data_IF_528267694287
#
_entry.id   IF_528267694287
#
_cell.length_a   1.000
_cell.length_b   1.000
_cell.length_c   1.000
_cell.angle_alpha   90.00
_cell.angle_beta   90.00
_cell.angle_gamma   90.00
#
_symmetry.space_group_name_H-M   'P 1'
#
loop_
_entity.id
_entity.type
_entity.pdbx_description
1 polymer ?
#
# COMPACT_ATOMS: atom_id res chain seq x y z
N UNK A 1 24.30 2.12 -6.82
CA UNK A 1 23.13 1.71 -6.78
C UNK A 1 22.57 2.25 -5.53
N UNK A 2 21.28 3.32 -5.15
CA UNK A 2 20.67 2.98 -3.99
C UNK A 2 19.43 2.25 -3.50
N UNK A 3 19.63 2.01 -2.36
CA UNK A 3 17.93 1.14 -2.41
C UNK A 3 16.72 2.12 -2.14
N UNK A 4 15.50 2.17 -2.57
CA UNK A 4 14.96 3.11 -2.28
C UNK A 4 13.55 2.15 -1.91
N UNK A 5 12.95 2.35 -0.84
CA UNK A 5 11.69 1.56 -0.74
C UNK A 5 10.34 2.80 -0.30
N UNK A 6 9.28 2.62 -1.13
CA UNK A 6 8.16 3.12 -1.01
C UNK A 6 6.95 2.79 -0.69
N UNK A 7 6.25 2.59 0.95
CA UNK A 7 4.95 1.64 1.36
C UNK A 7 4.03 2.73 0.87
N UNK A 8 3.14 1.97 -0.42
CA UNK A 8 2.04 2.34 -0.64
C UNK A 8 0.91 1.40 0.61
N UNK A 9 -0.34 2.65 0.75
CA UNK A 9 -1.09 1.96 1.65
C UNK A 9 -2.69 2.47 1.78
N UNK A 10 -3.64 1.81 2.01
CA UNK A 10 -4.91 2.70 2.29
C UNK A 10 -5.73 1.51 4.00
N UNK A 11 -6.39 2.50 3.94
CA UNK A 11 -7.46 1.65 5.17
C UNK A 11 -7.81 0.41 4.57
N UNK A 12 -8.79 -0.64 5.40
CA UNK A 12 -9.16 -1.59 5.53
C UNK A 12 -10.14 -1.70 4.66
N UNK A 13 -11.18 -0.97 5.22
CA UNK A 13 -12.45 -0.28 4.38
C UNK A 13 -12.05 -0.31 2.79
N UNK A 14 -10.98 1.05 2.43
CA UNK A 14 -10.88 0.74 1.15
C UNK A 14 -10.23 -0.15 0.04
N UNK A 15 -9.19 -1.04 0.78
CA UNK A 15 -8.85 -2.05 0.46
C UNK A 15 -9.49 -3.33 0.24
N UNK A 16 -10.81 -3.70 0.96
CA UNK A 16 -11.86 -4.49 0.46
C UNK A 16 -12.92 -3.83 -0.18
N UNK A 17 -13.04 -2.76 -0.20
CA UNK A 17 -14.08 -2.11 -1.26
C UNK A 17 -13.10 -2.31 -2.53
N UNK A 18 -11.86 -1.89 -2.82
CA UNK A 18 -11.32 -2.27 -3.96
C UNK A 18 -11.16 -3.52 -4.83
N UNK A 19 -11.05 -4.45 -3.50
CA UNK A 19 -10.82 -5.89 -4.12
C UNK A 19 -12.10 -6.60 -4.53
N UNK A 20 -13.31 -6.25 -4.04
CA UNK A 20 -14.42 -6.41 -4.24
C UNK A 20 -15.19 -5.55 -6.05
N UNK A 21 -14.57 -4.18 -5.98
CA UNK A 21 -14.70 -3.69 -7.56
C UNK A 21 -14.20 -4.19 -8.62
N UNK A 22 -12.41 -4.76 -8.18
CA UNK A 22 -11.62 -5.20 -9.04
C UNK A 22 -12.78 -6.88 -9.85
N UNK A 23 -12.93 -7.57 -9.04
CA UNK A 23 -13.87 -8.92 -9.02
C UNK A 23 -13.35 -9.64 -9.67
N UNK A 24 -11.81 -9.88 -9.43
CA UNK A 24 -10.72 -10.98 -9.56
C UNK A 24 -10.90 -11.72 -8.61
N UNK A 25 -10.62 -13.46 -9.53
CA UNK A 25 -11.39 -14.59 -8.77
C UNK A 25 -10.25 -14.79 -7.95
N UNK A 26 -8.91 -14.63 -7.67
CA UNK A 26 -7.90 -14.14 -6.59
C UNK A 26 -8.47 -13.81 -5.43
N UNK A 27 -8.92 -12.86 -5.66
CA UNK A 27 -9.59 -11.74 -4.57
C UNK A 27 -10.73 -12.70 -3.77
N UNK A 28 -11.43 -13.74 -4.32
CA UNK A 28 -12.65 -14.27 -3.56
C UNK A 28 -11.80 -15.17 -2.34
N UNK A 29 -11.06 -15.64 -2.33
CA UNK A 29 -10.80 -16.58 -1.13
C UNK A 29 -10.20 -15.02 0.25
N UNK A 30 -9.54 -13.86 -0.07
CA UNK A 30 -9.75 -13.26 0.42
C UNK A 30 -10.72 -12.25 0.99
N UNK A 31 -11.91 -12.38 0.25
CA UNK A 31 -13.19 -11.83 0.97
C UNK A 31 -14.07 -12.45 1.38
N UNK A 32 -13.79 -13.91 1.42
CA UNK A 32 -14.56 -14.95 2.43
C UNK A 32 -13.67 -15.02 3.40
N UNK A 33 -12.68 -15.04 3.45
CA UNK A 33 -11.27 -15.07 4.47
C UNK A 33 -10.87 -13.80 5.08
N UNK A 34 -11.49 -13.00 5.25
CA UNK A 34 -11.04 -11.67 5.51
C UNK A 34 -10.17 -11.90 6.86
N UNK A 35 -10.15 -11.85 7.93
CA UNK A 35 -9.20 -11.79 9.26
C UNK A 35 -7.96 -13.48 8.79
N UNK A 36 -8.52 -14.15 8.27
CA UNK A 36 -7.19 -14.60 8.12
C UNK A 36 -5.92 -14.21 7.26
N UNK A 37 -6.51 -13.47 6.32
CA UNK A 37 -5.78 -12.67 4.97
C UNK A 37 -5.13 -11.85 5.54
N UNK A 38 -5.73 -11.25 6.77
CA UNK A 38 -5.30 -9.82 7.62
C UNK A 38 -4.35 -10.53 8.25
N UNK A 39 -4.64 -11.49 9.03
CA UNK A 39 -3.71 -12.51 9.51
C UNK A 39 -2.37 -12.67 9.19
N UNK A 40 -2.10 -12.89 7.91
CA UNK A 40 -1.09 -13.54 6.98
C UNK A 40 -0.26 -12.66 6.33
N UNK A 41 -1.30 -11.15 5.97
CA UNK A 41 -0.67 -9.87 5.16
C UNK A 41 -1.52 -8.92 5.79
N UNK A 42 -0.80 -8.37 7.17
CA UNK A 42 -1.42 -7.17 7.51
C UNK A 42 -1.05 -6.26 6.95
N UNK A 43 -1.85 -5.06 6.92
CA UNK A 43 -1.50 -3.60 6.39
C UNK A 43 -0.53 -3.05 6.91
N UNK A 44 -0.27 -2.87 7.81
CA UNK A 44 0.60 -2.36 8.81
C UNK A 44 1.77 -3.69 8.85
N UNK A 45 3.15 -3.10 7.74
CA UNK A 45 3.79 -4.03 8.60
C UNK A 45 5.55 -3.02 8.76
N UNK A 46 6.32 -3.41 9.91
CA UNK A 46 7.49 -2.71 9.61
C UNK A 46 8.65 -2.65 8.46
N UNK A 47 8.43 -1.78 8.28
CA UNK A 47 9.96 -1.62 7.71
C UNK A 47 11.07 -1.60 8.16
N UNK A 48 12.16 -1.95 7.98
CA UNK A 48 13.61 -1.72 8.57
C UNK A 48 14.39 -1.00 8.62
N UNK A 49 13.76 -0.39 7.11
CA UNK A 49 15.12 0.40 6.34
C UNK A 49 14.35 2.26 6.18
N UNK A 50 15.57 3.10 5.99
CA UNK A 50 14.34 3.98 5.19
C UNK A 50 13.50 4.01 4.32
N UNK A 51 12.30 4.56 3.87
CA UNK A 51 10.75 4.52 3.35
C UNK A 51 10.72 5.90 3.91
N UNK A 52 9.90 6.13 2.62
CA UNK A 52 8.22 7.06 2.68
C UNK A 52 7.26 6.02 2.46
N UNK A 53 5.70 6.68 3.10
CA UNK A 53 4.72 6.22 3.04
C UNK A 53 4.06 7.11 2.52
N UNK A 54 3.19 6.38 1.23
CA UNK A 54 1.98 7.26 0.58
C UNK A 54 1.00 6.60 1.10
N UNK A 55 -0.21 7.52 1.24
CA UNK A 55 -1.52 6.97 1.43
C UNK A 55 -2.07 6.86 -0.10
N UNK A 56 -2.55 6.02 -0.20
CA UNK A 56 -3.52 5.61 -2.07
C UNK A 56 -4.55 5.92 -1.87
N UNK A 57 -5.48 6.76 -1.00
CA UNK A 57 -6.39 6.88 -0.42
C UNK A 57 -6.74 8.89 -0.53
N UNK A 58 -5.47 9.35 -0.52
CA UNK A 58 -4.78 10.96 -0.55
C UNK A 58 -5.25 11.48 -2.38
N UNK A 59 -4.89 12.56 -2.63
CA UNK A 59 -5.00 13.09 -4.11
C UNK A 59 -3.51 12.48 -4.64
N UNK A 60 -4.00 11.92 -5.99
CA UNK A 60 -2.75 11.53 -6.64
C UNK A 60 -1.20 12.53 -6.94
N UNK A 61 -1.79 13.57 -7.23
CA UNK A 61 -0.83 14.89 -7.11
C UNK A 61 0.13 15.06 -5.72
N UNK A 62 -0.48 14.46 -4.69
CA UNK A 62 0.15 14.79 -3.69
C UNK A 62 1.32 13.48 -3.12
N UNK A 63 0.90 12.51 -3.65
CA UNK A 63 1.48 11.32 -3.39
C UNK A 63 3.04 11.46 -4.63
N UNK A 64 2.31 11.30 -5.65
CA UNK A 64 3.50 11.99 -6.95
C UNK A 64 4.90 13.06 -6.19
N UNK A 65 4.07 14.02 -5.83
CA UNK A 65 5.04 15.05 -5.32
C UNK A 65 5.80 14.46 -3.84
N UNK A 66 5.56 13.70 -3.25
CA UNK A 66 6.00 13.22 -1.97
C UNK A 66 7.44 12.19 -2.78
N UNK A 67 6.41 11.03 -3.92
CA UNK A 67 7.47 10.15 -4.37
C UNK A 67 8.89 11.06 -5.36
N UNK A 68 8.82 11.56 -5.76
CA UNK A 68 9.22 12.50 -6.53
C UNK A 68 10.70 13.27 -5.65
N UNK A 69 10.13 13.97 -4.53
CA UNK A 69 10.90 14.64 -3.55
C UNK A 69 11.82 13.46 -3.43
N UNK A 70 11.29 12.13 -2.73
CA UNK A 70 11.96 11.39 -1.94
C UNK A 70 13.01 10.52 -2.93
N UNK A 71 12.98 10.22 -4.28
CA UNK A 71 13.31 9.84 -4.95
C UNK A 71 14.81 10.92 -6.01
N UNK A 72 14.68 12.49 -5.80
CA UNK A 72 15.47 12.85 -6.37
C UNK A 72 16.25 13.51 -4.90
N UNK A 73 16.37 13.12 -3.66
CA UNK A 73 16.78 13.28 -3.02
C UNK A 73 18.30 13.36 -2.53
N UNK A 74 19.52 14.18 -3.01
CA UNK A 74 20.57 13.88 -3.09
C UNK A 74 20.71 12.82 -1.50
N UNK A 75 22.07 12.17 -1.29
CA UNK A 75 22.38 11.54 -0.47
C UNK A 75 23.46 11.84 0.62
#
# INVERSE_FOLDING_TARGET
ARLVVIRCFCSEEELRRRLKQRGAPRDQWKLDHWEEFLTRQPLQVEIPFEHIELNTEAEPGYNLNRALAYLTREG
#
